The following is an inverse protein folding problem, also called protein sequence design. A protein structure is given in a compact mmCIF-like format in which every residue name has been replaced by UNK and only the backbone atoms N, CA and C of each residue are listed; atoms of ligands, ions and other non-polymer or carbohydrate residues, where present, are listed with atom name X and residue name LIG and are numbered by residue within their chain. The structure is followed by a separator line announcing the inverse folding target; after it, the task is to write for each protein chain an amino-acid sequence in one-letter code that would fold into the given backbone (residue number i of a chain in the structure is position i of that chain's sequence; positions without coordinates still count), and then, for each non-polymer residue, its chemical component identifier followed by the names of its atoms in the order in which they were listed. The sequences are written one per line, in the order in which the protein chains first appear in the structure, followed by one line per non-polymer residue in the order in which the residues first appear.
data_IF_328405154594
#
_entry.id   IF_328405154594
#
_cell.length_a   1.000
_cell.length_b   1.000
_cell.length_c   1.000
_cell.angle_alpha   90.00
_cell.angle_beta   90.00
_cell.angle_gamma   90.00
#
_symmetry.space_group_name_H-M   'P 1'
#
loop_
_entity.id
_entity.type
_entity.pdbx_description
1 polymer ?
#
# COMPACT_ATOMS: atom_id res chain seq x y z
N UNK A 1 13.66 35.01 24.64
CA UNK A 1 12.90 34.16 23.94
C UNK A 1 12.98 32.97 24.85
N UNK A 2 11.51 32.71 24.90
CA UNK A 2 10.86 31.74 25.65
C UNK A 2 10.68 30.68 24.61
N UNK A 3 11.50 29.93 25.45
CA UNK A 3 12.01 28.03 24.61
C UNK A 3 10.33 27.85 24.84
N UNK A 4 9.17 27.85 23.75
CA UNK A 4 8.34 26.66 23.12
C UNK A 4 8.56 25.53 24.13
N UNK A 5 8.08 24.97 25.25
CA UNK A 5 8.47 23.10 26.20
C UNK A 5 7.96 22.39 24.82
N UNK A 6 8.72 21.37 24.13
CA UNK A 6 8.00 20.75 23.44
C UNK A 6 7.21 19.70 24.33
N UNK A 7 5.83 19.88 23.93
CA UNK A 7 4.74 18.82 23.77
C UNK A 7 5.61 17.63 23.43
N UNK A 8 5.88 16.69 24.30
CA UNK A 8 6.98 15.29 23.47
C UNK A 8 5.50 14.25 23.10
N UNK A 9 5.47 14.18 22.44
CA UNK A 9 4.31 13.09 21.59
C UNK A 9 4.56 11.41 21.86
N UNK A 10 4.05 10.59 22.78
CA UNK A 10 4.71 9.31 23.58
C UNK A 10 5.11 8.91 22.08
N UNK A 11 5.92 7.94 21.92
CA UNK A 11 6.39 6.90 20.66
C UNK A 11 4.58 6.22 20.13
N UNK A 12 4.45 5.37 20.96
CA UNK A 12 3.16 4.58 20.70
C UNK A 12 2.31 5.75 19.59
N UNK A 13 2.04 7.30 20.13
CA UNK A 13 0.57 8.20 19.47
C UNK A 13 1.72 8.61 18.18
N UNK A 14 2.60 8.89 18.36
CA UNK A 14 4.02 9.13 16.86
C UNK A 14 3.56 7.92 16.27
N UNK A 15 3.96 6.53 15.72
CA UNK A 15 3.32 5.21 15.61
C UNK A 15 2.07 5.32 14.88
N UNK A 16 0.90 5.30 15.74
CA UNK A 16 -0.70 5.32 15.30
C UNK A 16 -0.62 6.61 14.52
N UNK A 17 -0.24 7.88 14.26
CA UNK A 17 -0.47 8.61 14.03
C UNK A 17 0.09 8.35 12.31
N UNK A 18 1.42 7.98 12.01
CA UNK A 18 2.19 7.34 11.12
C UNK A 18 1.18 5.96 10.28
N UNK A 19 0.78 5.53 10.99
CA UNK A 19 0.12 4.42 10.76
C UNK A 19 -1.24 4.18 9.55
N UNK A 20 -1.96 4.95 10.56
CA UNK A 20 -3.12 5.80 9.45
C UNK A 20 -2.70 6.55 8.16
N UNK A 21 -2.05 6.99 8.26
CA UNK A 21 -1.16 7.42 6.57
C UNK A 21 -0.89 6.38 5.84
N UNK A 22 -0.05 5.80 6.57
CA UNK A 22 0.95 4.72 5.62
C UNK A 22 -0.24 3.41 4.99
N UNK A 23 -0.88 2.60 6.37
CA UNK A 23 -1.49 1.64 6.11
C UNK A 23 -3.39 2.10 5.17
N UNK A 24 -3.69 3.09 5.99
CA UNK A 24 -5.33 3.72 5.67
C UNK A 24 -5.18 4.77 4.48
N UNK A 25 -4.09 4.74 4.22
CA UNK A 25 -3.40 6.13 3.20
C UNK A 25 -4.47 7.09 3.47
N UNK A 26 -4.58 7.41 4.58
CA UNK A 26 -5.20 8.81 4.95
C UNK A 26 -4.36 9.87 4.36
N UNK A 27 -4.80 11.07 4.00
CA UNK A 27 -4.31 12.58 3.57
C UNK A 27 -3.37 13.30 4.75
N UNK A 28 -2.20 13.28 4.83
CA UNK A 28 -1.26 13.97 5.63
C UNK A 28 -2.06 14.91 6.48
N UNK A 29 -2.87 16.28 5.78
CA UNK A 29 -3.37 17.17 6.68
C UNK A 29 -4.56 16.98 7.37
N UNK A 30 -5.23 15.74 6.72
CA UNK A 30 -6.61 15.31 8.00
C UNK A 30 -5.61 15.11 9.13
N UNK A 31 -4.57 14.01 8.83
CA UNK A 31 -4.40 13.22 9.75
C UNK A 31 -3.77 14.21 11.03
N UNK A 32 -2.69 14.95 10.63
CA UNK A 32 -2.57 16.46 11.25
C UNK A 32 -3.42 17.69 11.58
N UNK A 33 -4.18 17.87 11.31
CA UNK A 33 -5.79 18.25 12.03
C UNK A 33 -6.22 17.65 12.86
N UNK A 34 -6.25 16.39 12.91
CA UNK A 34 -7.07 15.82 13.85
C UNK A 34 -6.13 15.26 14.94
N UNK A 35 -4.70 15.48 14.95
CA UNK A 35 -3.62 15.18 15.74
C UNK A 35 -3.19 16.56 16.90
N UNK A 36 -3.73 17.70 15.82
CA UNK A 36 -3.34 18.88 16.37
C UNK A 36 -2.06 19.57 16.04
N UNK A 37 -0.97 18.61 14.89
CA UNK A 37 0.34 18.65 14.86
C UNK A 37 0.40 19.44 13.26
N UNK A 38 1.84 19.66 13.42
CA UNK A 38 1.70 20.47 11.72
C UNK A 38 2.05 19.13 10.54
N UNK A 39 1.58 19.18 9.40
CA UNK A 39 1.52 18.07 8.21
C UNK A 39 3.31 17.67 8.08
N UNK A 40 4.46 18.65 8.77
CA UNK A 40 5.60 18.09 8.86
C UNK A 40 5.78 17.56 9.63
N UNK A 41 5.37 17.77 10.46
CA UNK A 41 5.53 16.83 12.13
C UNK A 41 4.97 15.29 11.60
N UNK A 42 3.70 15.23 11.06
CA UNK A 42 3.00 13.50 10.51
C UNK A 42 4.23 13.14 9.56
N UNK A 43 4.58 13.99 8.66
CA UNK A 43 5.67 13.92 7.57
C UNK A 43 7.20 12.68 7.77
N UNK A 44 7.26 13.41 9.24
CA UNK A 44 8.42 12.78 10.01
C UNK A 44 8.39 11.87 10.90
N UNK A 45 7.18 11.32 11.30
CA UNK A 45 6.66 10.34 11.81
C UNK A 45 6.36 8.92 10.84
N UNK A 46 6.16 9.54 9.46
CA UNK A 46 5.74 8.69 8.60
C UNK A 46 7.24 7.88 8.20
N UNK A 47 8.11 9.05 8.04
CA UNK A 47 9.45 8.50 7.33
C UNK A 47 9.99 7.41 8.86
N UNK A 48 9.92 8.44 10.15
CA UNK A 48 10.95 6.74 11.24
C UNK A 48 9.93 5.87 11.40
N UNK A 49 8.50 6.02 10.84
CA UNK A 49 7.51 4.42 10.91
C UNK A 49 7.95 3.65 9.63
N UNK A 50 7.88 4.13 8.51
CA UNK A 50 9.08 3.27 7.11
C UNK A 50 10.13 2.98 7.72
N UNK A 51 11.03 3.51 8.40
CA UNK A 51 12.45 3.09 8.42
C UNK A 51 12.71 2.05 9.83
N UNK A 52 11.33 2.21 10.93
CA UNK A 52 11.56 1.25 11.46
C UNK A 52 10.49 -0.50 11.64
N UNK A 53 9.73 -0.02 10.58
CA UNK A 53 9.07 -0.65 9.48
C UNK A 53 9.55 -1.13 8.28
N UNK A 54 9.72 -2.02 7.82
CA UNK A 54 10.37 -2.57 6.76
C UNK A 54 9.26 -2.38 5.28
N UNK A 55 8.73 -1.26 5.11
CA UNK A 55 7.57 -1.18 4.15
C UNK A 55 8.32 -0.46 2.81
N UNK A 56 9.54 -0.38 2.76
CA UNK A 56 10.34 -1.53 1.13
C UNK A 56 10.16 -2.86 2.11
N UNK A 57 9.78 -3.48 1.65
CA UNK A 57 9.72 -4.81 1.95
C UNK A 57 11.17 -5.44 1.37
N UNK A 58 12.36 -6.20 1.63
CA UNK A 58 13.54 -6.32 0.96
C UNK A 58 13.47 -6.35 -0.22
N UNK A 59 14.38 -5.61 -0.58
CA UNK A 59 14.43 -5.69 -2.15
C UNK A 59 14.24 -6.91 -2.68
N UNK A 60 13.31 -7.26 -3.47
CA UNK A 60 12.86 -8.50 -4.11
C UNK A 60 14.06 -9.00 -4.41
N UNK A 61 14.64 -9.93 -4.23
CA UNK A 61 15.82 -10.86 -4.57
C UNK A 61 15.48 -11.07 -6.52
N UNK A 62 16.51 -10.99 -6.90
CA UNK A 62 16.78 -11.49 -8.38
C UNK A 62 15.84 -12.03 -8.81
N UNK A 63 16.01 -13.33 -8.02
CA UNK A 63 14.77 -14.98 -8.19
C UNK A 63 13.65 -14.81 -7.85
N UNK A 64 13.08 -13.16 -6.76
CA UNK A 64 11.69 -13.07 -6.09
C UNK A 64 10.80 -12.25 -7.39
N UNK A 65 11.95 -11.76 -8.11
CA UNK A 65 11.48 -10.84 -9.29
C UNK A 65 11.03 -11.50 -10.39
N UNK A 66 11.99 -12.25 -10.63
CA UNK A 66 12.14 -13.68 -12.24
C UNK A 66 10.78 -14.50 -12.04
N UNK A 67 10.29 -14.75 -10.61
CA UNK A 67 9.51 -15.77 -10.05
C UNK A 67 7.76 -14.76 -10.03
N UNK A 68 8.09 -13.45 -9.67
CA UNK A 68 6.40 -12.47 -10.02
C UNK A 68 6.20 -12.45 -11.09
N UNK A 69 7.66 -12.28 -12.15
CA UNK A 69 7.26 -11.66 -13.69
C UNK A 69 6.68 -13.32 -14.37
N UNK A 70 6.96 -14.37 -13.88
CA UNK A 70 6.81 -15.54 -14.44
C UNK A 70 5.01 -15.99 -13.94
N UNK A 71 5.00 -15.97 -12.75
CA UNK A 71 3.70 -15.34 -11.94
C UNK A 71 2.22 -14.54 -13.04
N UNK A 72 3.17 -13.65 -13.32
CA UNK A 72 2.03 -12.84 -13.87
C UNK A 72 1.89 -12.49 -15.67
N UNK A 73 2.81 -13.61 -15.74
CA UNK A 73 2.88 -14.20 -17.58
C UNK A 73 1.85 -14.91 -17.46
N UNK A 74 2.10 -15.84 -16.43
CA UNK A 74 0.96 -17.41 -16.38
C UNK A 74 -0.81 -16.91 -15.88
N UNK A 75 -0.70 -16.14 -15.35
CA UNK A 75 -2.36 -15.17 -14.75
C UNK A 75 -2.66 -14.53 -16.15
N UNK A 76 -1.96 -13.47 -17.18
CA UNK A 76 -2.48 -13.27 -18.55
C UNK A 76 -2.81 -14.50 -19.64
N UNK A 77 -1.84 -15.28 -19.57
CA UNK A 77 -2.31 -16.23 -20.21
C UNK A 77 -3.52 -17.50 -20.16
N UNK A 78 -3.75 -17.94 -18.32
CA UNK A 78 -4.86 -18.19 -17.86
C UNK A 78 -6.56 -17.20 -17.96
N UNK A 79 -5.80 -15.76 -17.86
CA UNK A 79 -7.13 -14.92 -18.07
C UNK A 79 -7.46 -15.24 -19.72
N UNK A 80 -6.56 -15.48 -20.53
CA UNK A 80 -6.71 -14.93 -22.36
C UNK A 80 -7.62 -16.62 -22.23
N UNK A 81 -6.95 -17.90 -22.08
CA UNK A 81 -7.93 -18.94 -22.54
C UNK A 81 -9.30 -19.13 -21.32
N UNK A 82 -9.69 -18.47 -20.43
CA UNK A 82 -10.85 -18.47 -19.71
C UNK A 82 -11.55 -17.77 -20.30
N UNK A 83 -11.21 -16.40 -21.58
CA UNK A 83 -12.14 -15.65 -22.28
C UNK A 83 -12.31 -16.07 -22.93
N UNK A 84 -11.31 -16.85 -24.02
CA UNK A 84 -11.74 -17.57 -25.28
C UNK A 84 -12.41 -18.71 -24.92
N UNK A 85 -12.58 -19.42 -23.91
CA UNK A 85 -13.50 -20.43 -23.21
C UNK A 85 -14.80 -20.08 -22.90
N UNK A 86 -14.71 -19.28 -22.31
CA UNK A 86 -16.31 -18.12 -22.11
C UNK A 86 -16.60 -17.62 -23.53
N UNK A 87 -16.18 -17.37 -24.42
CA UNK A 87 -16.78 -16.69 -25.73
C UNK A 87 -16.76 -18.21 -26.81
N UNK A 88 -16.62 -19.66 -26.37
CA UNK A 88 -17.00 -20.91 -26.79
C UNK A 88 -18.40 -21.15 -26.12
N UNK A 89 -18.42 -20.93 -24.82
CA UNK A 89 -19.30 -21.42 -24.46
C UNK A 89 -20.51 -20.43 -24.68
N UNK A 90 -20.35 -19.36 -24.68
CA UNK A 90 -21.74 -18.33 -25.19
C UNK A 90 -22.02 -18.55 -26.57
N UNK A 91 -20.86 -19.04 -27.55
CA UNK A 91 -21.40 -19.13 -28.81
C UNK A 91 -22.18 -20.79 -29.29
N UNK A 92 -21.99 -21.87 -28.26
CA UNK A 92 -22.35 -23.37 -28.39
C UNK A 92 -23.90 -23.01 -27.57
N UNK A 93 -23.86 -22.22 -26.61
CA UNK A 93 -25.03 -21.93 -25.96
C UNK A 93 -26.41 -21.30 -26.85
N UNK A 94 -25.79 -20.39 -27.78
CA UNK A 94 -26.43 -19.29 -28.75
C UNK A 94 -26.96 -20.46 -29.84
N UNK A 95 -26.19 -21.48 -30.36
CA UNK A 95 -26.49 -22.32 -31.06
C UNK A 95 -27.21 -23.41 -31.10
N UNK A 96 -27.18 -23.81 -29.90
CA UNK A 96 -28.56 -24.92 -29.54
C UNK A 96 -30.09 -24.45 -28.88
N UNK A 97 -29.94 -23.40 -29.04
CA UNK A 97 -31.59 -22.66 -28.89
C UNK A 97 -32.38 -22.48 -30.51
#
# INVERSE_FOLDING_TARGET
MAHKKSRRHSAEFREAAAREVVDRSRPVDDVARDCGVTGQTIRNWVREFRAGHDTTGPELSGDERARLKELERRVRELEEENRFLGKSVAFFAKKHQ
#
